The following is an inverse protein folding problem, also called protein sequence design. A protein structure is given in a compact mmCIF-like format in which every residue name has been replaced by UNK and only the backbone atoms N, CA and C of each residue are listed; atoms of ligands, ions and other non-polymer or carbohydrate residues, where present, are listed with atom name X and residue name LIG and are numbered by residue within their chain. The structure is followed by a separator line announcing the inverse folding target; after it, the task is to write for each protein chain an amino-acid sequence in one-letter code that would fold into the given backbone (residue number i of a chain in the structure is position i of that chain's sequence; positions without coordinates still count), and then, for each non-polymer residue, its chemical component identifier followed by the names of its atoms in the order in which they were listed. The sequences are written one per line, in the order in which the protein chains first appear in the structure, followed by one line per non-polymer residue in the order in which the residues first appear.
data_IF_562290828117
#
_entry.id   IF_562290828117
#
_cell.length_a   1.000
_cell.length_b   1.000
_cell.length_c   1.000
_cell.angle_alpha   90.00
_cell.angle_beta   90.00
_cell.angle_gamma   90.00
#
_symmetry.space_group_name_H-M   'P 1'
#
loop_
_entity.id
_entity.type
_entity.pdbx_description
1 polymer ?
#
# COMPACT_ATOMS: atom_id res chain seq x y z
N UNK A 1 21.47 1.99 -61.52
CA UNK A 1 21.23 2.16 -60.33
C UNK A 1 22.30 2.80 -59.28
N UNK A 2 23.30 2.24 -59.87
CA UNK A 2 24.63 1.35 -58.92
C UNK A 2 25.14 2.57 -57.81
N UNK A 3 25.02 4.22 -58.29
CA UNK A 3 25.74 4.58 -57.16
C UNK A 3 24.90 5.61 -56.61
N UNK A 4 23.84 5.35 -56.30
CA UNK A 4 23.11 6.25 -54.88
C UNK A 4 23.54 4.98 -53.99
N UNK A 5 23.78 3.51 -54.11
CA UNK A 5 23.95 3.12 -52.20
C UNK A 5 25.03 3.02 -51.90
N UNK A 6 26.27 3.42 -52.76
CA UNK A 6 27.90 4.03 -52.31
C UNK A 6 28.22 5.05 -51.41
N UNK A 7 27.47 6.25 -51.60
CA UNK A 7 27.55 7.25 -51.16
C UNK A 7 26.58 7.33 -50.21
N UNK A 8 25.86 6.42 -49.54
CA UNK A 8 24.87 6.61 -48.13
C UNK A 8 25.67 5.47 -47.56
N UNK A 9 26.29 4.89 -48.16
CA UNK A 9 27.03 3.82 -47.46
C UNK A 9 28.16 4.22 -46.97
N UNK A 10 28.76 5.65 -47.43
CA UNK A 10 30.02 6.42 -47.54
C UNK A 10 29.96 7.21 -45.85
N UNK A 11 28.13 7.76 -46.10
CA UNK A 11 27.70 8.74 -45.29
C UNK A 11 27.37 7.66 -44.13
N UNK A 12 27.15 6.53 -43.88
CA UNK A 12 26.88 5.85 -42.63
C UNK A 12 28.37 5.49 -42.25
N UNK A 13 29.14 5.12 -42.59
CA UNK A 13 30.75 5.05 -42.16
C UNK A 13 31.13 6.21 -41.61
N UNK A 14 31.23 7.04 -41.63
CA UNK A 14 31.87 9.05 -41.83
C UNK A 14 30.78 8.93 -39.95
N UNK A 15 29.73 8.83 -40.19
CA UNK A 15 28.71 9.07 -39.04
C UNK A 15 29.18 8.00 -37.94
N UNK A 16 29.53 6.79 -38.12
CA UNK A 16 29.78 5.83 -37.52
C UNK A 16 31.59 6.37 -36.58
N UNK A 17 32.27 6.72 -37.53
CA UNK A 17 33.82 7.21 -37.15
C UNK A 17 33.47 8.63 -35.98
N UNK A 18 32.42 9.06 -36.27
CA UNK A 18 32.57 10.46 -35.83
C UNK A 18 31.92 9.79 -34.20
N UNK A 19 30.97 8.89 -34.33
CA UNK A 19 30.35 8.58 -32.88
C UNK A 19 31.55 7.78 -32.24
N UNK A 20 32.15 6.86 -32.78
CA UNK A 20 33.48 5.96 -31.93
C UNK A 20 34.00 7.07 -31.92
N UNK A 21 34.49 7.96 -32.52
CA UNK A 21 35.97 9.22 -31.53
C UNK A 21 35.40 10.08 -30.45
N UNK A 22 33.89 10.33 -30.36
CA UNK A 22 33.17 10.89 -29.60
C UNK A 22 32.90 10.41 -28.57
N UNK A 23 33.17 8.92 -28.17
CA UNK A 23 32.92 8.04 -27.74
C UNK A 23 34.35 7.90 -26.61
N UNK A 24 35.14 7.62 -27.68
CA UNK A 24 36.35 7.60 -26.69
C UNK A 24 37.08 9.31 -26.26
N UNK A 25 37.08 9.77 -26.58
CA UNK A 25 37.22 11.44 -26.11
C UNK A 25 35.93 11.53 -24.89
N UNK A 26 34.71 11.02 -24.57
CA UNK A 26 34.47 10.68 -22.85
C UNK A 26 34.86 9.70 -22.06
N UNK A 27 35.33 8.73 -22.72
CA UNK A 27 35.87 7.61 -22.13
C UNK A 27 37.17 8.37 -21.37
N UNK A 28 38.26 9.00 -22.10
CA UNK A 28 39.02 9.54 -22.02
C UNK A 28 38.88 10.79 -20.96
N UNK A 29 38.08 11.66 -21.24
CA UNK A 29 37.69 12.54 -20.14
C UNK A 29 37.20 12.28 -18.49
N UNK A 30 36.49 11.09 -18.97
CA UNK A 30 36.39 10.47 -17.38
C UNK A 30 37.08 9.72 -16.73
N UNK A 31 38.24 8.74 -17.60
CA UNK A 31 39.51 8.59 -16.98
C UNK A 31 40.83 9.73 -16.76
N UNK A 32 40.00 10.86 -17.23
CA UNK A 32 41.27 11.91 -16.71
C UNK A 32 40.57 12.41 -15.49
N UNK A 33 39.31 12.54 -15.21
CA UNK A 33 39.37 13.06 -14.01
C UNK A 33 38.92 12.38 -12.93
N UNK A 34 38.93 10.99 -13.09
CA UNK A 34 39.91 10.42 -11.86
C UNK A 34 41.05 10.07 -11.39
N UNK A 35 41.74 10.62 -12.54
CA UNK A 35 43.06 10.79 -12.12
C UNK A 35 43.47 11.89 -11.16
N UNK A 36 42.59 13.03 -11.20
CA UNK A 36 42.74 14.62 -10.32
C UNK A 36 42.24 14.02 -8.88
N UNK A 37 41.73 13.32 -9.04
CA UNK A 37 41.00 13.22 -7.26
C UNK A 37 41.94 13.24 -5.92
N UNK A 38 43.25 12.52 -6.83
CA UNK A 38 44.05 12.04 -5.50
C UNK A 38 45.73 12.61 -5.67
N UNK A 39 45.54 14.29 -5.17
CA UNK A 39 46.58 14.62 -5.06
C UNK A 39 46.46 16.05 -4.03
N UNK A 40 46.32 16.10 -3.03
CA UNK A 40 47.03 17.16 -2.19
C UNK A 40 47.07 16.93 -0.47
N UNK A 41 48.19 17.69 -0.02
CA UNK A 41 48.46 17.70 0.83
C UNK A 41 48.39 17.90 2.25
N UNK A 42 49.04 16.98 3.10
CA UNK A 42 48.86 16.85 4.56
C UNK A 42 48.86 18.24 5.12
N UNK A 43 47.99 18.84 6.09
CA UNK A 43 48.02 20.07 7.20
C UNK A 43 47.09 19.96 8.10
N UNK A 44 47.86 19.57 9.39
CA UNK A 44 47.06 19.21 10.32
C UNK A 44 46.32 20.07 11.59
N UNK A 45 45.43 20.35 11.67
CA UNK A 45 44.87 20.88 13.03
C UNK A 45 43.62 19.57 13.56
N UNK A 46 43.45 19.77 15.42
CA UNK A 46 42.52 18.90 15.81
C UNK A 46 41.40 19.47 16.54
N UNK A 47 40.83 18.07 17.19
CA UNK A 47 39.34 18.45 17.86
C UNK A 47 38.39 19.16 17.03
N UNK A 48 36.57 18.89 18.18
CA UNK A 48 36.21 17.76 17.22
C UNK A 48 34.71 18.05 16.59
N UNK A 49 34.80 16.93 15.98
CA UNK A 49 33.01 16.52 15.82
C UNK A 49 32.61 15.11 16.05
N UNK A 50 31.28 15.01 16.65
CA UNK A 50 30.71 13.71 16.69
C UNK A 50 29.82 13.24 15.98
N UNK A 51 29.35 11.80 16.23
CA UNK A 51 29.22 11.05 15.21
C UNK A 51 30.18 10.08 14.56
N UNK A 52 29.23 9.09 15.36
CA UNK A 52 29.74 7.70 15.21
C UNK A 52 29.45 7.29 14.01
N UNK A 53 30.42 6.41 13.41
CA UNK A 53 29.93 5.53 11.93
C UNK A 53 30.56 4.17 12.41
N UNK A 54 29.23 3.85 13.08
CA UNK A 54 29.51 2.36 13.68
C UNK A 54 29.82 1.30 12.06
N UNK A 55 31.04 0.86 12.00
CA UNK A 55 31.08 0.59 10.80
C UNK A 55 31.37 -0.76 11.25
N UNK A 56 30.72 -1.17 10.76
CA UNK A 56 30.30 -2.80 11.65
C UNK A 56 30.50 -3.66 10.25
N UNK A 57 31.69 -4.22 10.31
CA UNK A 57 32.44 -5.08 9.65
C UNK A 57 31.12 -6.16 9.81
N UNK A 58 30.12 -6.84 8.77
CA UNK A 58 29.32 -7.79 8.33
C UNK A 58 30.54 -9.12 8.57
N UNK A 59 31.23 -9.79 9.35
CA UNK A 59 32.27 -10.66 9.43
C UNK A 59 30.55 -11.83 8.74
N UNK A 60 31.22 -12.38 7.96
CA UNK A 60 30.80 -13.67 6.92
C UNK A 60 31.17 -15.21 7.62
N UNK A 61 31.78 -15.07 8.58
CA UNK A 61 31.68 -16.05 9.60
C UNK A 61 30.08 -16.77 9.83
N UNK A 62 29.60 -17.03 8.39
CA UNK A 62 28.29 -18.16 8.74
C UNK A 62 28.88 -19.25 9.24
N UNK A 63 28.27 -19.36 10.71
CA UNK A 63 28.59 -19.98 11.80
C UNK A 63 27.41 -20.74 11.21
N UNK A 64 27.66 -21.55 9.98
CA UNK A 64 26.47 -23.13 10.14
C UNK A 64 26.97 -24.06 10.76
N UNK A 65 26.16 -24.35 11.73
CA UNK A 65 25.92 -24.97 13.23
C UNK A 65 25.59 -26.04 12.62
N UNK A 66 26.79 -26.92 12.09
CA UNK A 66 26.50 -28.13 11.57
C UNK A 66 25.86 -29.44 12.49
N UNK A 67 25.19 -29.50 13.14
CA UNK A 67 24.43 -30.48 14.11
C UNK A 67 23.81 -31.32 12.93
N UNK A 68 24.57 -31.98 12.22
CA UNK A 68 23.69 -33.08 11.71
C UNK A 68 24.13 -34.38 12.03
N UNK A 69 24.28 -33.83 14.08
CA UNK A 69 24.76 -34.93 15.29
C UNK A 69 23.59 -35.53 15.67
N UNK A 70 22.77 -36.01 14.96
CA UNK A 70 22.36 -37.45 15.49
C UNK A 70 20.69 -37.33 16.61
N UNK A 71 20.09 -35.92 17.15
CA UNK A 71 19.22 -35.80 17.43
C UNK A 71 18.32 -36.80 16.41
N UNK A 72 17.30 -37.83 16.32
CA UNK A 72 16.22 -38.13 15.47
C UNK A 72 15.26 -38.31 16.15
N UNK A 73 14.39 -37.95 15.67
CA UNK A 73 12.60 -38.22 16.01
C UNK A 73 12.64 -39.69 16.63
N UNK A 74 12.23 -40.19 17.66
CA UNK A 74 11.55 -41.22 18.18
C UNK A 74 10.24 -41.44 17.64
N UNK A 75 10.27 -43.04 16.90
CA UNK A 75 8.99 -43.62 16.00
C UNK A 75 9.06 -44.52 16.41
N UNK A 76 7.92 -45.03 17.00
CA UNK A 76 7.35 -46.05 17.71
C UNK A 76 6.18 -46.89 17.12
N UNK A 77 6.05 -47.90 16.71
CA UNK A 77 4.38 -48.56 16.74
C UNK A 77 4.11 -49.39 17.89
N UNK A 78 2.58 -49.21 17.49
CA UNK A 78 2.06 -50.14 18.66
C UNK A 78 2.37 -51.62 19.66
N UNK A 79 2.77 -51.94 18.55
CA UNK A 79 3.24 -53.64 18.96
C UNK A 79 4.27 -53.37 19.77
N UNK A 80 5.12 -52.70 19.50
CA UNK A 80 6.55 -52.28 20.28
C UNK A 80 6.78 -51.15 21.48
N UNK A 81 5.09 -50.84 21.73
CA UNK A 81 5.29 -50.32 23.01
C UNK A 81 4.79 -50.81 24.09
N UNK A 82 3.65 -51.82 23.41
CA UNK A 82 3.40 -53.15 24.60
C UNK A 82 4.54 -53.87 25.05
N UNK A 83 5.59 -53.96 24.45
CA UNK A 83 7.05 -54.65 24.28
C UNK A 83 7.95 -54.04 25.30
N UNK A 84 8.12 -52.50 25.93
CA UNK A 84 8.58 -51.92 26.24
C UNK A 84 8.67 -51.64 27.68
N UNK A 85 9.76 -51.72 28.48
CA UNK A 85 10.01 -51.82 30.01
C UNK A 85 9.36 -50.06 30.38
N UNK A 86 9.48 -50.00 31.56
CA UNK A 86 9.13 -48.51 31.81
C UNK A 86 10.43 -47.76 31.88
N UNK A 87 11.07 -48.40 31.99
CA UNK A 87 12.74 -47.85 32.11
C UNK A 87 13.29 -47.40 30.43
N UNK A 88 13.21 -48.20 29.75
CA UNK A 88 13.08 -47.52 28.10
C UNK A 88 12.07 -46.83 27.90
N UNK A 89 10.94 -46.84 27.95
CA UNK A 89 9.95 -45.85 27.89
C UNK A 89 10.39 -44.27 28.57
N UNK A 90 11.11 -44.41 29.78
CA UNK A 90 11.28 -43.14 30.31
C UNK A 90 12.57 -43.02 29.60
N UNK A 91 13.35 -43.80 29.02
CA UNK A 91 14.70 -42.91 28.09
C UNK A 91 14.53 -42.61 26.78
N UNK A 92 13.33 -43.71 26.17
CA UNK A 92 12.86 -42.85 24.53
C UNK A 92 11.79 -41.50 24.83
N UNK A 93 11.35 -41.58 26.34
CA UNK A 93 10.80 -39.95 26.45
C UNK A 93 11.35 -38.89 26.63
N UNK A 94 12.49 -38.88 27.54
CA UNK A 94 13.60 -37.93 27.38
C UNK A 94 14.30 -37.61 25.98
N UNK A 95 14.94 -38.70 25.41
CA UNK A 95 15.20 -38.56 23.83
C UNK A 95 14.68 -37.77 22.96
N UNK A 96 13.02 -37.89 22.99
CA UNK A 96 12.23 -37.38 22.19
C UNK A 96 12.35 -35.41 22.60
N UNK A 97 11.85 -35.79 24.16
CA UNK A 97 12.18 -34.50 24.76
C UNK A 97 13.40 -32.89 24.31
N UNK A 98 14.50 -33.98 24.23
CA UNK A 98 15.60 -33.53 23.69
C UNK A 98 15.41 -33.25 22.24
N UNK A 99 14.97 -33.71 21.78
CA UNK A 99 14.49 -33.86 20.23
C UNK A 99 13.67 -32.48 19.99
N UNK A 100 12.79 -32.04 20.46
CA UNK A 100 11.59 -31.27 20.82
C UNK A 100 12.55 -29.98 21.73
N UNK A 101 13.36 -29.68 22.21
CA UNK A 101 14.29 -28.72 22.70
C UNK A 101 14.81 -28.06 21.63
N UNK A 102 15.74 -28.89 20.71
CA UNK A 102 16.62 -28.70 20.11
C UNK A 102 15.50 -28.19 18.85
N UNK A 103 14.09 -28.67 18.19
CA UNK A 103 13.66 -27.94 17.29
C UNK A 103 13.50 -26.51 17.79
N UNK A 104 12.93 -26.35 19.11
CA UNK A 104 12.37 -24.75 19.60
C UNK A 104 13.52 -24.05 19.05
N UNK A 105 14.81 -24.65 20.14
CA UNK A 105 16.08 -24.02 19.82
C UNK A 105 16.51 -23.28 18.36
N UNK A 106 16.10 -24.19 17.66
CA UNK A 106 16.79 -23.89 16.21
C UNK A 106 15.55 -23.12 15.19
N UNK A 107 14.12 -23.27 15.91
CA UNK A 107 13.15 -22.40 15.46
C UNK A 107 13.34 -21.16 15.97
N UNK A 108 13.51 -20.57 17.28
CA UNK A 108 13.52 -19.34 17.57
C UNK A 108 14.63 -18.69 17.27
N UNK A 109 16.25 -19.45 16.84
CA UNK A 109 17.28 -18.75 16.47
C UNK A 109 16.60 -18.65 14.01
N UNK A 110 15.93 -19.29 13.87
CA UNK A 110 15.82 -18.56 12.42
C UNK A 110 14.82 -17.84 12.63
N UNK A 111 13.65 -17.33 13.42
CA UNK A 111 12.25 -16.40 13.89
C UNK A 111 13.51 -15.39 14.15
N UNK A 112 13.97 -15.07 14.60
CA UNK A 112 15.46 -14.21 15.47
C UNK A 112 16.44 -13.70 14.10
N UNK A 113 16.60 -14.34 13.03
CA UNK A 113 17.74 -14.07 11.73
C UNK A 113 16.26 -14.02 11.04
N UNK A 114 15.27 -14.08 10.70
CA UNK A 114 14.00 -13.76 9.99
C UNK A 114 13.86 -12.35 10.18
N UNK A 115 14.01 -12.23 11.47
CA UNK A 115 13.21 -10.53 12.18
C UNK A 115 14.84 -9.52 11.77
N UNK A 116 16.10 -10.06 12.01
CA UNK A 116 16.80 -8.70 12.06
C UNK A 116 16.80 -9.22 10.39
N UNK A 117 16.67 -9.78 9.53
CA UNK A 117 16.94 -9.61 7.95
C UNK A 117 15.61 -8.67 7.50
N UNK A 118 14.91 -8.64 7.83
CA UNK A 118 13.49 -7.71 7.52
C UNK A 118 14.01 -6.79 8.41
N UNK A 119 14.26 -6.25 9.40
CA UNK A 119 14.70 -4.89 9.90
C UNK A 119 15.54 -4.83 9.14
N UNK A 120 16.89 -5.25 8.50
CA UNK A 120 17.62 -4.70 7.26
C UNK A 120 17.24 -4.67 5.96
N UNK A 121 16.38 -5.20 5.50
CA UNK A 121 15.50 -5.52 4.18
C UNK A 121 14.84 -4.21 4.62
N UNK A 122 14.20 -3.07 5.38
CA UNK A 122 13.42 -2.16 5.57
C UNK A 122 14.35 -1.09 5.57
N UNK A 123 15.56 -1.14 6.44
CA UNK A 123 16.42 -0.09 6.67
C UNK A 123 16.73 0.06 5.10
N UNK A 124 17.66 -0.66 4.22
CA UNK A 124 17.66 -0.51 2.78
C UNK A 124 16.44 -0.06 1.65
N UNK A 125 15.31 -0.14 2.07
CA UNK A 125 14.45 0.58 1.65
C UNK A 125 14.22 2.25 2.28
N UNK A 126 14.62 2.62 3.09
CA UNK A 126 14.46 3.75 3.55
C UNK A 126 15.65 4.34 2.83
N UNK A 127 16.92 3.71 2.93
CA UNK A 127 18.43 4.24 2.50
C UNK A 127 18.48 4.53 0.61
N UNK A 128 17.29 3.58 0.32
CA UNK A 128 17.38 3.37 -1.11
C UNK A 128 16.60 4.98 -1.56
N UNK A 129 15.20 4.55 -0.96
CA UNK A 129 14.34 6.34 -0.86
C UNK A 129 14.92 7.57 -0.61
N UNK A 130 16.04 7.48 0.40
CA UNK A 130 16.73 8.88 0.47
C UNK A 130 17.34 9.10 -1.10
N UNK A 131 18.52 8.04 -0.74
CA UNK A 131 19.22 8.16 -1.93
C UNK A 131 18.66 8.46 -3.34
N UNK A 132 17.62 8.32 -3.72
CA UNK A 132 16.78 8.28 -5.15
C UNK A 132 16.35 10.12 -4.53
N UNK A 133 15.70 10.12 -3.50
CA UNK A 133 15.44 12.02 -3.47
C UNK A 133 16.45 12.67 -3.18
N UNK A 134 17.55 12.50 -2.92
CA UNK A 134 18.74 13.12 -3.02
C UNK A 134 19.70 13.38 -4.59
N UNK A 135 19.79 12.10 -5.68
CA UNK A 135 19.47 12.46 -6.92
C UNK A 135 18.62 13.53 -7.58
N UNK A 136 17.42 13.27 -7.95
CA UNK A 136 16.40 13.62 -7.67
C UNK A 136 16.72 15.58 -7.53
N UNK A 137 17.75 15.67 -6.76
CA UNK A 137 18.11 16.83 -6.25
C UNK A 137 18.91 17.11 -7.28
N UNK A 138 19.92 16.50 -6.81
CA UNK A 138 21.58 16.72 -7.92
C UNK A 138 21.10 16.87 -9.37
N UNK A 139 20.34 15.84 -10.07
CA UNK A 139 19.91 16.31 -11.62
C UNK A 139 19.36 18.11 -11.80
N UNK A 140 18.34 18.39 -10.86
CA UNK A 140 17.83 19.69 -10.88
C UNK A 140 18.78 20.68 -10.75
N UNK A 141 19.83 20.36 -10.17
CA UNK A 141 20.80 21.61 -9.59
C UNK A 141 21.91 21.31 -10.77
N UNK A 142 22.22 19.82 -11.67
CA UNK A 142 23.15 19.97 -12.72
C UNK A 142 22.33 20.30 -14.04
N UNK A 143 20.91 20.29 -14.18
CA UNK A 143 20.31 20.81 -15.11
C UNK A 143 20.32 22.51 -15.31
N UNK A 144 20.17 22.75 -13.69
CA UNK A 144 20.37 24.42 -13.86
C UNK A 144 21.62 24.93 -14.04
N UNK A 145 22.30 24.41 -13.89
CA UNK A 145 23.87 24.44 -14.03
C UNK A 145 24.03 24.61 -15.44
N UNK A 146 23.66 23.12 -16.18
CA UNK A 146 24.06 23.40 -17.61
C UNK A 146 22.70 24.43 -18.22
N UNK A 147 22.13 25.18 -17.65
CA UNK A 147 21.23 26.30 -18.36
C UNK A 147 21.85 27.58 -17.97
N UNK A 148 22.62 27.50 -16.71
CA UNK A 148 23.79 28.60 -16.52
C UNK A 148 24.94 29.21 -17.84
N UNK A 149 25.44 27.26 -18.14
CA UNK A 149 26.39 27.02 -18.78
C UNK A 149 26.13 27.58 -20.72
N UNK A 150 24.71 27.55 -20.62
CA UNK A 150 24.57 27.68 -22.36
C UNK A 150 23.87 29.21 -22.28
N UNK A 151 23.45 29.91 -21.36
CA UNK A 151 23.10 31.36 -21.38
C UNK A 151 24.48 31.86 -21.31
N UNK A 152 25.83 31.91 -20.57
CA UNK A 152 26.98 32.12 -20.96
C UNK A 152 27.40 31.72 -22.50
N UNK A 153 26.95 30.69 -23.03
CA UNK A 153 28.08 30.73 -24.00
C UNK A 153 26.84 31.35 -25.31
N UNK A 154 25.81 31.86 -24.99
CA UNK A 154 24.60 32.39 -25.72
C UNK A 154 25.43 34.23 -25.75
N UNK A 155 25.40 34.37 -24.66
CA UNK A 155 26.48 35.82 -24.21
C UNK A 155 27.56 35.73 -25.25
N UNK A 156 28.28 34.72 -24.65
CA UNK A 156 29.82 34.87 -25.63
C UNK A 156 29.64 34.40 -27.07
N UNK A 157 28.52 34.43 -27.78
CA UNK A 157 28.49 34.17 -29.10
C UNK A 157 28.07 35.42 -29.74
N UNK A 158 27.10 36.22 -29.32
CA UNK A 158 26.81 37.29 -29.22
C UNK A 158 27.93 38.70 -29.39
N UNK A 159 28.46 38.32 -28.28
CA UNK A 159 29.73 39.05 -28.22
C UNK A 159 31.01 39.14 -29.23
N UNK A 160 30.74 37.78 -30.15
CA UNK A 160 32.03 37.23 -30.63
C UNK A 160 31.41 37.65 -32.19
N UNK A 161 30.22 37.49 -32.57
CA UNK A 161 29.39 38.10 -34.10
C UNK A 161 30.81 39.26 -34.58
N UNK A 162 30.88 38.72 -35.71
CA UNK A 162 32.26 39.58 -36.48
C UNK A 162 31.48 40.32 -37.37
N UNK A 163 30.29 41.14 -36.87
CA UNK A 163 29.58 42.62 -37.23
C UNK A 163 30.70 43.32 -37.40
N UNK A 164 30.07 44.36 -38.67
CA UNK A 164 30.64 45.72 -38.97
C UNK A 164 30.57 46.55 -38.00
N UNK A 165 29.77 46.57 -37.27
CA UNK A 165 29.34 47.35 -35.53
C UNK A 165 30.37 47.75 -34.82
N UNK A 166 31.16 46.70 -35.02
CA UNK A 166 32.14 46.63 -33.67
C UNK A 166 33.25 47.64 -33.97
N UNK A 167 33.82 48.11 -35.48
CA UNK A 167 34.75 49.04 -36.45
C UNK A 167 34.31 50.03 -35.98
N UNK A 168 32.96 50.43 -36.06
CA UNK A 168 32.35 51.20 -35.96
C UNK A 168 32.41 52.43 -34.40
N UNK A 169 31.83 51.43 -33.52
CA UNK A 169 32.09 51.79 -32.30
C UNK A 169 33.78 52.27 -31.56
N UNK A 170 34.51 51.43 -32.46
CA UNK A 170 36.23 51.35 -32.09
C UNK A 170 36.57 52.97 -32.79
N UNK A 171 35.85 53.56 -33.85
CA UNK A 171 36.03 54.52 -34.51
C UNK A 171 35.48 55.99 -33.70
N UNK A 172 34.50 55.44 -33.02
CA UNK A 172 33.83 56.66 -31.86
C UNK A 172 34.14 56.77 -30.49
N UNK A 173 34.67 58.00 -29.90
CA UNK A 173 35.51 57.95 -28.50
C UNK A 173 34.29 57.15 -27.72
N UNK A 174 34.62 56.72 -26.44
CA UNK A 174 33.69 55.74 -26.12
C UNK A 174 33.03 56.75 -25.16
N UNK A 175 33.30 58.12 -24.61
CA UNK A 175 32.32 58.30 -23.93
C UNK A 175 31.16 59.29 -24.79
N UNK A 176 31.28 59.52 -25.93
CA UNK A 176 30.39 60.26 -27.20
C UNK A 176 29.88 58.78 -27.66
N UNK A 177 29.84 57.56 -27.71
CA UNK A 177 29.05 56.30 -28.17
C UNK A 177 28.33 56.05 -26.84
N UNK A 178 28.67 56.06 -25.55
CA UNK A 178 27.71 55.91 -24.44
C UNK A 178 27.02 56.89 -24.23
N UNK A 179 27.42 58.35 -24.64
CA UNK A 179 25.80 59.73 -25.13
C UNK A 179 25.38 59.17 -25.94
N UNK A 180 25.77 58.73 -27.29
CA UNK A 180 24.69 58.49 -28.51
C UNK A 180 24.08 57.18 -27.68
N UNK A 181 24.02 56.09 -27.30
CA UNK A 181 23.84 55.31 -26.60
C UNK A 181 22.15 55.88 -25.94
N UNK A 182 22.51 56.54 -24.69
CA UNK A 182 21.82 57.09 -24.14
C UNK A 182 21.46 57.95 -24.61
N UNK A 183 21.17 58.55 -25.63
CA UNK A 183 20.22 59.35 -26.59
C UNK A 183 18.99 58.90 -27.30
N UNK A 184 19.71 57.37 -27.81
CA UNK A 184 19.39 56.66 -28.51
C UNK A 184 17.82 55.25 -27.49
N UNK A 185 18.24 55.39 -26.29
CA UNK A 185 17.83 54.63 -25.70
C UNK A 185 16.66 55.70 -24.77
N UNK A 186 16.94 56.76 -24.31
CA UNK A 186 15.75 57.52 -24.35
C UNK A 186 15.43 58.03 -25.46
N UNK A 187 15.40 58.30 -26.37
CA UNK A 187 14.08 58.46 -27.69
C UNK A 187 13.53 57.18 -27.99
N UNK A 188 13.71 55.80 -27.78
CA UNK A 188 13.03 54.95 -27.83
C UNK A 188 11.95 54.84 -26.86
N UNK A 189 12.36 54.92 -25.53
CA UNK A 189 11.68 55.19 -24.47
C UNK A 189 10.82 56.22 -24.59
N UNK A 190 11.12 57.49 -24.95
CA UNK A 190 9.59 58.28 -24.89
C UNK A 190 9.06 58.07 -26.15
N UNK A 191 9.68 57.29 -27.27
CA UNK A 191 8.61 56.57 -28.28
C UNK A 191 7.55 55.98 -27.82
N UNK A 192 8.36 54.50 -27.11
CA UNK A 192 7.44 54.13 -26.82
C UNK A 192 6.07 54.65 -25.27
N UNK A 193 6.69 55.17 -24.99
CA UNK A 193 5.82 55.78 -24.01
C UNK A 193 4.50 56.60 -24.70
N UNK A 194 5.33 57.41 -25.72
CA UNK A 194 4.29 58.07 -26.66
C UNK A 194 3.06 57.10 -27.11
N UNK A 195 3.72 55.43 -27.72
CA UNK A 195 2.63 55.32 -28.80
C UNK A 195 1.62 53.85 -27.45
N UNK A 196 1.93 53.95 -26.20
CA UNK A 196 1.32 53.57 -25.01
C UNK A 196 0.32 54.70 -24.74
N UNK A 197 0.63 55.95 -24.67
CA UNK A 197 -0.01 56.71 -24.34
C UNK A 197 -1.10 57.44 -24.95
N UNK A 198 -0.56 56.57 -26.58
CA UNK A 198 -1.84 57.54 -27.57
C UNK A 198 -2.60 56.04 -27.92
N UNK A 199 -2.01 54.99 -27.52
CA UNK A 199 -3.11 53.60 -27.32
C UNK A 199 -3.94 53.67 -26.05
N UNK A 200 -3.56 54.17 -24.49
CA UNK A 200 -4.52 54.26 -23.90
C UNK A 200 -5.27 55.53 -24.35
N UNK A 201 -5.38 56.63 -24.81
CA UNK A 201 -5.71 57.36 -25.08
C UNK A 201 -6.73 57.50 -26.58
N UNK A 202 -6.55 56.30 -27.56
CA UNK A 202 -7.06 55.49 -28.25
C UNK A 202 -8.48 54.37 -27.38
N UNK A 203 -7.70 53.77 -26.74
CA UNK A 203 -8.83 52.89 -25.75
C UNK A 203 -9.87 53.27 -24.35
N UNK A 204 -9.56 54.75 -24.29
CA UNK A 204 -11.07 55.05 -23.84
C UNK A 204 -12.11 55.02 -24.40
N UNK A 205 -12.28 55.01 -25.76
CA UNK A 205 -13.14 54.41 -26.45
C UNK A 205 -13.57 52.90 -26.94
N UNK A 206 -13.77 52.04 -25.74
CA UNK A 206 -14.12 50.74 -26.06
C UNK A 206 -14.35 50.58 -27.17
N UNK A 207 -14.02 50.34 -28.96
CA UNK A 207 -14.02 49.70 -29.71
C UNK A 207 -13.82 48.03 -30.06
N UNK A 208 -15.00 47.61 -30.58
CA UNK A 208 -14.87 46.15 -30.94
C UNK A 208 -13.83 45.58 -31.58
N UNK A 209 -12.85 46.27 -32.25
CA UNK A 209 -12.06 45.95 -33.31
C UNK A 209 -10.24 46.38 -32.72
N UNK A 210 -10.89 46.80 -31.37
CA UNK A 210 -9.33 47.35 -30.87
C UNK A 210 -8.68 46.17 -30.35
N UNK A 211 -7.23 46.19 -30.69
CA UNK A 211 -6.27 45.00 -30.13
C UNK A 211 -6.09 45.09 -28.64
N UNK A 212 -6.64 45.97 -27.73
CA UNK A 212 -6.40 45.87 -26.42
C UNK A 212 -7.59 45.69 -26.08
N UNK A 213 -8.75 45.98 -26.49
CA UNK A 213 -10.59 45.38 -26.28
C UNK A 213 -10.07 43.86 -26.62
N UNK A 214 -9.66 43.42 -27.76
CA UNK A 214 -9.39 41.50 -28.38
C UNK A 214 -8.76 41.31 -27.33
N UNK A 215 -7.70 41.55 -26.49
CA UNK A 215 -6.80 40.42 -25.94
C UNK A 215 -7.48 40.52 -24.38
N UNK A 216 -7.94 41.66 -24.02
CA UNK A 216 -8.52 41.54 -22.55
C UNK A 216 -9.98 40.51 -22.63
N UNK A 217 -10.79 40.30 -23.75
CA UNK A 217 -12.16 39.37 -24.17
C UNK A 217 -11.27 38.08 -24.74
N UNK A 218 -10.40 38.50 -25.29
CA UNK A 218 -9.34 36.97 -25.41
C UNK A 218 -8.97 35.95 -23.73
N UNK A 219 -8.82 37.00 -22.80
CA UNK A 219 -8.44 36.83 -21.27
C UNK A 219 -9.56 36.26 -20.69
N UNK A 220 -10.53 37.21 -20.79
CA UNK A 220 -11.91 36.70 -20.68
C UNK A 220 -12.47 35.49 -20.69
N UNK A 221 -12.50 35.30 -22.22
CA UNK A 221 -13.05 33.98 -22.05
C UNK A 221 -12.15 32.65 -22.08
N UNK A 222 -10.61 33.11 -21.11
CA UNK A 222 -9.74 32.00 -21.35
C UNK A 222 -10.50 31.97 -19.20
N UNK A 223 -10.33 32.72 -19.01
CA UNK A 223 -10.35 32.31 -17.26
C UNK A 223 -12.08 32.38 -17.10
N UNK A 224 -12.69 32.48 -18.36
CA UNK A 224 -14.38 31.49 -17.72
C UNK A 224 -13.95 29.83 -18.31
N UNK A 225 -12.92 29.67 -19.30
CA UNK A 225 -12.37 28.24 -19.43
C UNK A 225 -12.12 27.75 -18.58
N UNK A 226 -11.41 28.10 -17.41
CA UNK A 226 -10.52 28.06 -16.45
C UNK A 226 -11.65 27.76 -15.71
N UNK A 227 -12.09 28.43 -15.14
CA UNK A 227 -12.96 28.15 -14.29
C UNK A 227 -13.91 27.17 -14.66
N UNK A 228 -14.39 26.82 -15.80
CA UNK A 228 -15.19 25.50 -16.08
C UNK A 228 -14.71 24.22 -15.75
N UNK A 229 -13.50 24.21 -16.20
CA UNK A 229 -12.18 23.24 -16.28
C UNK A 229 -12.29 23.34 -14.62
N UNK A 230 -11.61 24.07 -13.93
CA UNK A 230 -11.89 24.47 -12.32
C UNK A 230 -13.10 23.66 -11.85
N UNK A 231 -14.69 23.85 -11.94
CA UNK A 231 -15.53 23.46 -11.62
C UNK A 231 -15.94 21.54 -12.03
N UNK A 232 -15.35 20.94 -13.43
CA UNK A 232 -15.34 20.35 -14.06
C UNK A 232 -14.47 18.60 -13.20
N UNK A 233 -12.86 19.26 -12.59
CA UNK A 233 -12.48 19.12 -12.01
C UNK A 233 -12.82 18.73 -10.57
N UNK A 234 -13.53 19.61 -9.87
CA UNK A 234 -13.64 19.27 -8.34
C UNK A 234 -14.72 18.48 -8.17
N UNK A 235 -15.94 18.54 -9.68
CA UNK A 235 -17.08 18.02 -9.24
C UNK A 235 -16.75 16.13 -10.09
N UNK A 236 -15.92 16.40 -10.54
CA UNK A 236 -15.03 14.37 -10.69
C UNK A 236 -14.06 14.48 -9.64
N UNK A 237 -13.47 15.12 -9.12
CA UNK A 237 -13.00 14.58 -7.44
C UNK A 237 -13.87 14.51 -6.87
N UNK A 238 -14.87 15.30 -6.72
CA UNK A 238 -15.92 14.45 -5.26
C UNK A 238 -17.02 13.44 -6.14
N UNK A 239 -16.84 13.50 -7.21
CA UNK A 239 -17.69 11.94 -7.89
C UNK A 239 -16.70 10.50 -7.56
N UNK A 240 -15.38 10.81 -8.08
CA UNK A 240 -14.62 9.80 -7.74
C UNK A 240 -14.29 9.33 -6.05
N UNK A 241 -14.50 10.38 -5.24
CA UNK A 241 -14.52 10.05 -3.40
C UNK A 241 -15.59 9.43 -3.37
N UNK A 242 -17.35 10.02 -3.62
CA UNK A 242 -18.20 9.14 -3.88
C UNK A 242 -18.47 7.78 -4.33
N UNK A 243 -17.73 7.22 -5.34
CA UNK A 243 -17.82 6.30 -5.85
C UNK A 243 -16.60 4.92 -5.29
N UNK A 244 -15.43 5.88 -4.70
CA UNK A 244 -14.71 5.01 -3.61
C UNK A 244 -15.57 4.49 -2.33
N UNK A 245 -15.92 5.49 -1.74
CA UNK A 245 -16.93 5.26 -0.70
C UNK A 245 -17.84 4.26 -0.68
N UNK A 246 -18.51 4.17 -2.12
CA UNK A 246 -19.60 3.53 -2.17
C UNK A 246 -19.05 2.40 -2.65
N UNK A 247 -17.68 1.99 -2.70
CA UNK A 247 -17.54 0.57 -3.28
C UNK A 247 -16.78 0.14 -2.22
N UNK A 248 -16.51 0.91 -1.16
CA UNK A 248 -16.14 0.22 0.41
C UNK A 248 -17.18 -0.16 0.92
N UNK A 249 -18.52 0.78 1.01
CA UNK A 249 -19.64 0.54 1.81
C UNK A 249 -20.58 -0.83 1.23
N UNK A 250 -20.35 -1.34 -0.29
CA UNK A 250 -20.13 -2.81 -0.55
C UNK A 250 -19.76 -3.72 -0.18
N UNK A 251 -18.22 -3.80 -0.33
CA UNK A 251 -17.74 -4.86 0.28
C UNK A 251 -18.11 -4.83 1.85
N UNK A 252 -18.22 -3.85 2.77
CA UNK A 252 -18.39 -4.13 3.95
C UNK A 252 -19.83 -4.67 3.90
N UNK A 253 -21.18 -4.92 2.92
CA UNK A 253 -22.17 -5.26 3.41
C UNK A 253 -22.41 -6.43 2.62
N UNK A 254 -21.06 -6.79 1.97
CA UNK A 254 -20.70 -8.20 1.37
C UNK A 254 -20.40 -9.58 2.72
N UNK A 255 -19.18 -8.05 2.88
CA UNK A 255 -18.69 -8.93 3.82
C UNK A 255 -19.47 -9.15 5.69
N UNK A 256 -20.39 -8.39 5.73
CA UNK A 256 -21.35 -8.65 6.85
C UNK A 256 -22.48 -9.65 6.39
N UNK A 257 -22.84 -9.74 5.15
CA UNK A 257 -23.90 -10.54 4.88
C UNK A 257 -23.11 -12.50 4.81
N UNK A 258 -21.84 -12.50 4.30
CA UNK A 258 -20.62 -13.56 4.54
C UNK A 258 -21.07 -14.28 6.04
N UNK A 259 -20.38 -13.26 6.48
CA UNK A 259 -20.54 -14.09 8.02
C UNK A 259 -22.07 -13.83 8.74
N UNK A 260 -23.25 -13.03 8.49
CA UNK A 260 -24.55 -13.75 9.05
C UNK A 260 -24.13 -15.21 7.71
N UNK A 261 -24.18 -15.23 7.08
CA UNK A 261 -24.59 -16.71 5.95
C UNK A 261 -23.57 -18.30 6.48
N UNK A 262 -22.48 -17.19 7.39
CA UNK A 262 -21.47 -18.40 7.85
C UNK A 262 -21.97 -19.07 9.71
N UNK A 263 -22.95 -17.75 9.78
CA UNK A 263 -23.18 -17.87 11.09
C UNK A 263 -24.40 -19.30 11.05
N UNK A 264 -25.38 -18.53 10.00
CA UNK A 264 -26.63 -19.59 10.31
C UNK A 264 -26.37 -21.12 9.56
N UNK A 265 -25.18 -20.97 8.84
CA UNK A 265 -24.53 -22.68 8.40
C UNK A 265 -24.32 -23.22 9.89
N UNK A 266 -23.61 -22.69 10.85
CA UNK A 266 -23.43 -22.88 11.89
C UNK A 266 -24.45 -23.03 13.16
N UNK A 267 -25.82 -22.21 12.73
CA UNK A 267 -26.82 -22.70 13.29
C UNK A 267 -27.45 -23.91 13.20
N UNK A 268 -26.95 -24.13 11.48
CA UNK A 268 -27.81 -25.56 11.36
C UNK A 268 -27.29 -26.62 11.68
N UNK A 269 -26.05 -26.36 11.71
CA UNK A 269 -25.23 -27.86 11.86
C UNK A 269 -25.99 -28.09 13.66
N UNK A 270 -25.46 -27.32 14.63
CA UNK A 270 -26.10 -27.32 15.69
C UNK A 270 -27.23 -27.77 15.92
N UNK A 271 -28.50 -27.41 15.31
CA UNK A 271 -29.60 -28.01 15.49
C UNK A 271 -29.57 -29.41 14.65
N UNK A 272 -28.69 -29.59 13.65
CA UNK A 272 -28.62 -31.30 13.50
C UNK A 272 -27.92 -32.32 14.87
N UNK A 273 -26.74 -31.66 15.23
CA UNK A 273 -26.48 -32.17 16.75
C UNK A 273 -27.20 -32.39 17.39
N UNK A 274 -28.05 -31.15 18.34
CA UNK A 274 -29.43 -31.69 19.01
C UNK A 274 -30.31 -32.52 18.56
N UNK A 275 -30.81 -32.64 17.11
CA UNK A 275 -31.72 -33.64 16.88
C UNK A 275 -31.25 -35.38 16.81
N UNK A 276 -29.50 -35.25 16.75
CA UNK A 276 -29.23 -35.99 16.52
C UNK A 276 -28.84 -36.59 18.15
N UNK A 277 -28.54 -35.82 18.64
CA UNK A 277 -28.60 -36.40 20.26
C UNK A 277 -29.62 -36.22 21.19
N UNK A 278 -30.96 -35.74 20.60
CA UNK A 278 -31.70 -35.96 21.26
C UNK A 278 -32.66 -37.30 20.78
N UNK A 279 -32.31 -37.84 19.38
CA UNK A 279 -32.66 -39.23 19.31
C UNK A 279 -31.59 -39.94 19.92
N UNK A 280 -30.73 -39.72 20.12
CA UNK A 280 -29.73 -40.76 20.97
C UNK A 280 -30.53 -40.65 22.19
N UNK A 281 -31.02 -39.81 22.94
CA UNK A 281 -31.65 -39.86 24.37
C UNK A 281 -32.88 -40.67 24.43
N UNK A 282 -33.63 -40.38 23.55
CA UNK A 282 -35.12 -41.05 22.94
C UNK A 282 -34.88 -42.40 22.72
N UNK A 283 -33.46 -43.16 22.22
CA UNK A 283 -33.53 -44.77 21.97
C UNK A 283 -32.89 -44.89 23.29
N UNK A 284 -32.04 -44.59 24.16
CA UNK A 284 -31.33 -44.56 25.39
C UNK A 284 -32.93 -45.01 26.51
N UNK A 285 -33.96 -44.33 26.59
CA UNK A 285 -34.77 -43.71 27.50
C UNK A 285 -35.73 -45.46 27.11
N UNK A 286 -35.73 -45.40 25.62
CA UNK A 286 -36.86 -46.54 25.22
C UNK A 286 -36.41 -47.96 25.77
N UNK A 287 -35.06 -47.77 26.08
CA UNK A 287 -34.21 -49.27 26.18
C UNK A 287 -34.18 -49.59 27.58
N UNK A 288 -33.98 -48.48 28.78
CA UNK A 288 -34.31 -48.23 30.30
C UNK A 288 -35.78 -48.65 30.09
N UNK A 289 -36.75 -48.14 29.75
CA UNK A 289 -38.36 -48.66 29.64
C UNK A 289 -38.04 -50.00 29.79
N UNK A 290 -37.69 -50.61 28.87
CA UNK A 290 -37.98 -51.87 28.28
C UNK A 290 -37.58 -52.85 29.14
N UNK A 291 -35.49 -52.44 29.90
CA UNK A 291 -35.32 -53.37 30.82
C UNK A 291 -35.93 -53.09 32.16
N UNK A 292 -36.55 -52.00 32.92
CA UNK A 292 -36.93 -51.98 33.73
C UNK A 292 -38.74 -52.75 34.02
N UNK A 293 -39.27 -52.76 32.64
CA UNK A 293 -40.23 -53.93 32.44
C UNK A 293 -40.13 -55.20 32.45
N UNK A 294 -38.73 -55.57 31.83
CA UNK A 294 -38.30 -56.73 32.35
C UNK A 294 -38.04 -57.64 33.03
N UNK A 295 -37.80 -56.24 33.99
CA UNK A 295 -37.19 -56.33 35.44
C UNK A 295 -38.62 -56.51 36.68
N UNK A 296 -39.44 -55.96 35.91
CA UNK A 296 -40.54 -55.91 37.00
C UNK A 296 -41.50 -57.49 36.78
N UNK A 297 -41.59 -57.68 35.66
CA UNK A 297 -42.26 -59.20 35.21
C UNK A 297 -40.97 -60.36 35.87
N UNK A 298 -39.94 -60.26 35.92
CA UNK A 298 -39.40 -61.42 36.34
C UNK A 298 -38.99 -61.11 37.67
N UNK A 299 -39.50 -59.82 38.92
CA UNK A 299 -40.07 -60.11 40.21
C UNK A 299 -40.81 -60.08 40.59
N UNK A 300 -42.45 -60.60 39.57
CA UNK A 300 -43.61 -60.69 39.80
C UNK A 300 -43.42 -61.77 39.92
N UNK A 301 -42.70 -62.78 38.73
CA UNK A 301 -42.28 -64.40 38.50
C UNK A 301 -41.44 -64.75 39.94
N UNK A 302 -40.32 -64.36 39.83
CA UNK A 302 -39.88 -64.43 41.66
C UNK A 302 -41.15 -64.33 43.21
N UNK A 303 -41.49 -63.30 42.78
CA UNK A 303 -42.76 -63.19 43.80
C UNK A 303 -43.82 -64.43 44.03
N UNK A 304 -44.15 -64.59 42.62
CA UNK A 304 -45.18 -65.76 42.35
C UNK A 304 -44.62 -67.02 42.59
N UNK A 305 -43.21 -67.42 42.38
CA UNK A 305 -42.52 -68.76 42.74
C UNK A 305 -42.42 -68.88 44.23
N UNK A 306 -42.19 -67.64 45.05
CA UNK A 306 -41.67 -67.73 46.62
C UNK A 306 -42.79 -67.81 47.62
N UNK A 307 -44.21 -67.48 46.48
CA UNK A 307 -45.67 -68.11 47.46
C UNK A 307 -46.04 -69.28 46.95
N UNK A 308 -45.33 -69.85 46.33
CA UNK A 308 -46.27 -71.48 45.79
C UNK A 308 -45.37 -72.01 47.10
N UNK A 309 -44.02 -71.92 47.93
CA UNK A 309 -43.43 -72.42 48.54
C UNK A 309 -42.95 -72.05 50.22
N UNK A 310 -44.23 -72.89 50.93
CA UNK A 310 -44.18 -72.98 52.10
C UNK A 310 -44.84 -74.35 52.58
N UNK A 311 -44.48 -74.81 53.91
CA UNK A 311 -44.85 -74.99 54.86
C UNK A 311 -44.02 -74.25 56.29
N UNK A 312 -45.13 -74.34 57.25
CA UNK A 312 -44.55 -73.50 58.59
C UNK A 312 -43.39 -74.19 59.48
N UNK A 313 -42.94 -73.26 60.23
CA UNK A 313 -42.83 -73.20 61.23
C UNK A 313 -42.17 -71.69 62.42
N UNK A 314 -42.12 -71.73 63.56
CA UNK A 314 -41.81 -71.20 64.13
C UNK A 314 -40.75 -71.01 65.58
N UNK A 315 -40.66 -70.20 66.68
CA UNK A 315 -39.46 -69.32 66.86
C UNK A 315 -38.88 -69.93 67.99
N UNK A 316 -38.14 -69.06 68.67
CA UNK A 316 -37.03 -67.60 68.82
C UNK A 316 -35.88 -67.74 68.96
N UNK A 317 -35.04 -65.97 69.43
CA UNK A 317 -34.44 -66.07 70.34
C UNK A 317 -32.45 -65.18 70.28
N UNK A 318 -32.76 -64.12 70.44
CA UNK A 318 -31.79 -63.28 70.74
C UNK A 318 -30.04 -62.88 70.83
N UNK A 319 -29.49 -62.01 71.02
CA UNK A 319 -28.70 -61.58 70.83
C UNK A 319 -26.98 -61.57 70.69
N UNK A 320 -25.92 -60.42 70.06
CA UNK A 320 -24.88 -60.05 70.06
C UNK A 320 -24.07 -59.52 69.23
N UNK A 321 -24.36 -58.01 70.06
CA UNK A 321 -23.20 -57.02 70.01
C UNK A 321 -22.13 -56.35 68.99
N UNK A 322 -22.81 -55.45 67.98
CA UNK A 322 -21.30 -54.24 67.47
C UNK A 322 -21.90 -53.34 67.06
N UNK A 323 -21.05 -52.04 67.25
CA UNK A 323 -21.29 -50.50 66.55
C UNK A 323 -21.54 -50.73 64.89
N UNK A 324 -21.77 -49.69 64.00
CA UNK A 324 -21.61 -48.30 64.68
C UNK A 324 -22.83 -47.69 63.66
N UNK A 325 -23.27 -46.60 64.13
CA UNK A 325 -24.76 -45.84 63.94
C UNK A 325 -24.30 -44.43 63.02
N UNK A 326 -25.41 -44.03 62.31
CA UNK A 326 -25.10 -42.41 62.05
C UNK A 326 -24.49 -42.10 60.44
N UNK A 327 -25.38 -40.93 59.85
CA UNK A 327 -26.51 -40.37 59.40
C UNK A 327 -25.99 -39.76 58.22
N UNK A 328 -27.16 -40.13 56.82
CA UNK A 328 -27.54 -38.74 56.09
C UNK A 328 -26.83 -37.20 55.92
N UNK A 329 -26.72 -37.41 55.04
CA UNK A 329 -26.87 -35.77 53.80
C UNK A 329 -27.08 -35.84 52.71
N UNK A 330 -27.76 -35.10 51.59
CA UNK A 330 -28.05 -33.91 50.62
C UNK A 330 -27.72 -32.48 51.12
N UNK A 331 -27.28 -32.21 50.22
CA UNK A 331 -27.62 -30.75 49.88
C UNK A 331 -27.05 -29.70 48.85
N UNK A 332 -27.74 -29.05 48.81
CA UNK A 332 -27.33 -28.24 47.65
C UNK A 332 -25.71 -27.14 47.53
N UNK A 333 -25.82 -26.57 46.28
CA UNK A 333 -25.15 -25.12 46.07
C UNK A 333 -25.76 -23.74 46.56
N UNK A 334 -25.24 -22.93 46.63
CA UNK A 334 -24.98 -21.61 46.01
C UNK A 334 -23.58 -21.12 45.37
N UNK A 335 -23.35 -20.69 43.84
CA UNK A 335 -23.34 -19.54 43.53
C UNK A 335 -21.81 -18.38 43.34
N UNK A 336 -21.89 -18.01 42.47
CA UNK A 336 -20.67 -16.47 42.05
C UNK A 336 -19.25 -16.08 42.72
N UNK A 337 -17.96 -16.26 41.61
CA UNK A 337 -17.69 -15.65 40.66
C UNK A 337 -16.25 -15.70 40.70
N UNK A 338 -15.48 -14.96 39.37
CA UNK A 338 -15.78 -14.05 38.36
C UNK A 338 -14.82 -14.25 37.20
N UNK A 339 -15.51 -14.12 35.57
CA UNK A 339 -14.99 -13.47 34.82
C UNK A 339 -13.04 -13.91 34.75
N UNK A 340 -12.59 -15.03 33.25
CA UNK A 340 -12.42 -14.65 32.14
C UNK A 340 -11.98 -15.84 31.31
N UNK A 341 -11.77 -16.64 30.17
CA UNK A 341 -12.03 -15.46 29.75
C UNK A 341 -12.07 -15.91 28.38
N UNK A 342 -12.84 -16.99 27.44
CA UNK A 342 -12.84 -16.93 25.66
C UNK A 342 -11.80 -18.26 25.34
N UNK A 343 -12.59 -19.17 24.06
CA UNK A 343 -12.09 -20.24 23.98
C UNK A 343 -10.92 -20.46 22.67
N UNK A 344 -10.43 -21.52 22.51
CA UNK A 344 -9.58 -21.75 21.57
C UNK A 344 -10.41 -23.08 20.45
N UNK A 345 -10.55 -22.86 19.51
CA UNK A 345 -11.08 -23.73 18.28
C UNK A 345 -10.07 -24.57 17.77
N UNK A 346 -10.13 -25.87 17.58
CA UNK A 346 -9.39 -26.93 16.52
C UNK A 346 -10.29 -26.66 14.93
N UNK A 347 -9.95 -27.18 13.82
CA UNK A 347 -8.71 -26.81 13.43
C UNK A 347 -9.15 -26.60 12.10
N UNK A 348 -8.13 -26.02 10.63
CA UNK A 348 -8.35 -26.21 9.40
C UNK A 348 -7.35 -27.07 9.32
N UNK A 349 -7.22 -28.13 8.29
CA UNK A 349 -6.19 -28.68 8.05
C UNK A 349 -6.26 -27.51 6.54
N UNK A 350 -4.85 -27.76 5.51
CA UNK A 350 -4.41 -27.15 4.18
C UNK A 350 -3.64 -27.97 4.09
N UNK A 351 -3.95 -28.68 2.60
CA UNK A 351 -3.30 -29.59 1.50
C UNK A 351 -2.95 -28.88 0.59
N UNK A 352 -1.11 -28.32 0.29
CA UNK A 352 -0.65 -27.39 -0.42
C UNK A 352 -0.60 -28.83 -1.56
N UNK A 353 -0.76 -28.38 -2.28
CA UNK A 353 -0.50 -28.78 -3.79
C UNK A 353 0.05 -27.97 -4.82
N UNK A 354 0.94 -27.92 -5.70
CA UNK A 354 1.97 -27.52 -6.59
C UNK A 354 1.40 -26.97 -7.88
N UNK A 355 1.52 -26.18 -8.49
CA UNK A 355 2.50 -26.31 -9.57
C UNK A 355 2.08 -24.61 -10.57
N UNK A 356 3.28 -24.11 -10.89
CA UNK A 356 3.90 -23.39 -11.68
C UNK A 356 3.54 -23.15 -13.14
N UNK A 357 3.08 -22.48 -14.03
CA UNK A 357 2.86 -22.55 -15.75
C UNK A 357 3.02 -20.95 -15.78
N UNK A 358 3.95 -20.73 -17.24
CA UNK A 358 4.07 -19.43 -17.48
C UNK A 358 3.26 -18.82 -18.76
N UNK A 359 3.69 -17.66 -19.09
CA UNK A 359 3.82 -16.93 -20.25
C UNK A 359 2.46 -16.73 -21.11
N UNK A 360 2.89 -15.54 -21.78
CA UNK A 360 1.98 -15.23 -23.08
C UNK A 360 0.86 -14.55 -22.99
N UNK A 361 1.02 -13.43 -23.83
CA UNK A 361 0.49 -12.38 -24.80
C UNK A 361 -1.33 -11.55 -23.93
N UNK A 362 -1.00 -10.01 -23.94
CA UNK A 362 -0.80 -8.76 -25.63
C UNK A 362 -2.21 -9.13 -26.38
N UNK A 363 -3.39 -7.92 -26.38
CA UNK A 363 -3.43 -7.09 -27.02
C UNK A 363 -5.20 -7.83 -27.95
N UNK A 364 -6.23 -6.95 -27.77
CA UNK A 364 -7.02 -6.70 -29.29
C UNK A 364 -8.43 -7.20 -29.17
N UNK A 365 -9.28 -6.48 -29.08
CA UNK A 365 -10.54 -6.09 -29.87
C UNK A 365 -11.82 -7.45 -29.05
N UNK A 366 -12.96 -7.08 -29.55
CA UNK A 366 -13.68 -6.28 -30.27
C UNK A 366 -15.26 -6.01 -29.79
N UNK A 367 -15.75 -5.21 -30.31
CA UNK A 367 -17.15 -4.81 -30.97
C UNK A 367 -18.23 -5.85 -30.27
N UNK A 368 -19.54 -5.56 -29.27
CA UNK A 368 -20.89 -5.26 -30.47
C UNK A 368 -21.70 -4.46 -28.99
N UNK A 369 -22.17 -3.37 -29.02
CA UNK A 369 -23.48 -3.11 -29.67
C UNK A 369 -24.81 -3.67 -29.34
N UNK A 370 -25.48 -2.94 -28.61
CA UNK A 370 -26.85 -2.66 -28.63
C UNK A 370 -27.58 -1.59 -28.52
N UNK A 371 -28.85 -0.81 -28.98
CA UNK A 371 -29.25 -0.10 -28.27
C UNK A 371 -30.26 -0.01 -27.59
N UNK A 372 -30.74 1.02 -26.51
CA UNK A 372 -32.11 1.43 -26.05
C UNK A 372 -32.27 3.06 -25.76
N UNK A 373 -33.68 3.96 -26.49
CA UNK A 373 -33.95 4.88 -26.59
C UNK A 373 -34.73 5.34 -25.79
N UNK A 374 -34.60 5.98 -24.99
CA UNK A 374 -35.00 6.06 -23.96
C UNK A 374 -35.48 8.03 -24.03
N UNK A 375 -35.90 8.88 -24.30
CA UNK A 375 -36.82 10.18 -24.19
C UNK A 375 -36.56 10.75 -22.91
N UNK A 376 -36.03 11.94 -23.20
CA UNK A 376 -35.96 12.98 -22.01
C UNK A 376 -37.65 13.67 -21.74
N UNK A 377 -38.01 13.89 -20.61
CA UNK A 377 -38.77 15.06 -20.36
C UNK A 377 -38.21 16.43 -20.89
N UNK A 378 -39.12 17.68 -20.97
CA UNK A 378 -38.43 18.98 -20.50
C UNK A 378 -38.46 19.42 -18.98
N UNK A 379 -38.10 20.24 -18.66
CA UNK A 379 -38.67 20.83 -17.60
C UNK A 379 -38.28 22.51 -17.77
N UNK A 380 -38.75 23.25 -17.87
CA UNK A 380 -37.92 24.83 -17.82
C UNK A 380 -37.84 25.59 -16.40
N UNK A 381 -36.63 26.32 -16.60
CA UNK A 381 -36.52 27.21 -15.55
C UNK A 381 -35.81 28.25 -15.90
N UNK A 382 -35.85 29.19 -16.44
CA UNK A 382 -35.01 30.53 -16.84
C UNK A 382 -35.13 31.58 -15.72
N UNK A 383 -33.82 31.82 -14.76
CA UNK A 383 -34.37 32.76 -13.64
C UNK A 383 -33.46 34.33 -14.40
N UNK A 384 -34.64 34.76 -14.93
CA UNK A 384 -33.63 35.94 -15.87
C UNK A 384 -33.79 37.32 -14.96
N UNK A 385 -32.77 37.46 -14.06
CA UNK A 385 -32.60 38.52 -12.79
C UNK A 385 -32.23 39.98 -13.69
N UNK A 386 -33.24 40.48 -13.94
CA UNK A 386 -33.10 42.29 -14.32
C UNK A 386 -32.56 42.71 -13.63
N UNK A 387 -31.74 43.68 -13.67
CA UNK A 387 -31.38 45.34 -12.34
C UNK A 387 -32.17 46.18 -13.39
N UNK A 388 -33.04 46.77 -12.54
CA UNK A 388 -33.36 48.20 -12.73
C UNK A 388 -32.19 49.18 -12.80
N UNK A 389 -32.24 49.97 -13.77
CA UNK A 389 -31.99 51.67 -13.38
C UNK A 389 -32.98 53.01 -13.02
N UNK A 390 -32.96 53.02 -12.09
CA UNK A 390 -33.71 54.66 -11.80
C UNK A 390 -33.18 54.97 -10.42
N UNK A 391 -32.33 56.20 -10.29
CA UNK A 391 -32.64 57.80 -10.27
C UNK A 391 -31.38 58.08 -9.81
N UNK A 392 -30.80 59.07 -11.01
CA UNK A 392 -29.93 60.18 -10.46
C UNK A 392 -30.53 61.23 -10.58
N UNK A 393 -30.79 62.05 -9.67
CA UNK A 393 -30.66 63.26 -9.38
C UNK A 393 -30.82 64.40 -10.23
N UNK A 394 -31.20 64.77 -11.40
CA UNK A 394 -30.39 65.85 -12.29
C UNK A 394 -31.23 67.27 -11.34
N UNK A 395 -30.39 68.25 -11.08
CA UNK A 395 -30.49 69.66 -10.65
C UNK A 395 -29.08 70.75 -11.10
N UNK A 396 -29.77 71.36 -12.08
CA UNK A 396 -28.39 72.20 -12.97
C UNK A 396 -29.00 73.38 -13.32
N UNK A 397 -28.66 74.35 -12.47
CA UNK A 397 -28.91 75.94 -12.55
C UNK A 397 -27.18 76.42 -12.74
N UNK A 398 -26.49 76.73 -13.23
CA UNK A 398 -26.35 77.84 -14.23
C UNK A 398 -26.50 79.14 -13.52
N UNK A 399 -25.40 79.98 -13.92
CA UNK A 399 -25.52 81.47 -13.49
C UNK A 399 -24.11 81.68 -12.90
N UNK A 400 -23.55 82.76 -14.34
CA UNK A 400 -22.35 83.16 -14.33
C UNK A 400 -21.70 84.43 -13.64
N UNK A 401 -20.18 84.36 -14.11
CA UNK A 401 -19.53 85.69 -14.57
C UNK A 401 -18.38 85.34 -15.16
#
# INVERSE_FOLDING_TARGET
MSFSHSHCLASLVVRSDSIGSRLTKFTDTLRSTDSFAMSSETGGKSVPEDGGDVHDKMDSSSTRLDISAELNRVQLSDHQLDGLTAEELRALWRKQDSYISALETRNRTFEESCSSLRDNEDKLKTQITELSMRERVLMRRLAAKEQDMQEYADQLSEMKLPGGGALKSALLDPAVNLLLQRLRQELSETKTKLEDTQSELAAWKFTPDSNTGKRLMARCRQLHQENDELGSMISKGRLAKLESDLALQKSFSEEVKKSQSDLDELLQDLDEDVEGMQSTIYYLQQELRKTKQTVATLEQENASLRTSDTPKSEPPSLNGLSASRSKWRSLDSPGSDTVTGSPRTKDTDDSGVNNNVDDQRKRTASETSDENSLKKPKTENQLTVHYSDDEVVVNGENGGQ
#
